data_IF_093346815172
#
_entry.id   IF_093346815172
#
_cell.length_a   1.000
_cell.length_b   1.000
_cell.length_c   1.000
_cell.angle_alpha   90.00
_cell.angle_beta   90.00
_cell.angle_gamma   90.00
#
_symmetry.space_group_name_H-M   'P 1'
#
loop_
_entity.id
_entity.type
_entity.pdbx_description
1 polymer ?
#
# COMPACT_ATOMS: atom_id res chain seq x y z
N UNK A 1 16.59 -11.35 -23.59
CA UNK A 1 16.45 -9.63 -23.34
C UNK A 1 15.20 -9.65 -22.65
N UNK A 2 14.99 -9.20 -21.04
CA UNK A 2 13.96 -8.93 -20.81
C UNK A 2 13.08 -7.52 -20.82
N UNK A 3 12.07 -7.69 -20.67
CA UNK A 3 11.76 -6.30 -20.67
C UNK A 3 11.27 -5.57 -19.64
N UNK A 4 12.27 -4.61 -19.05
CA UNK A 4 12.26 -3.89 -17.68
C UNK A 4 11.32 -2.99 -17.81
N UNK A 5 10.49 -2.42 -18.89
CA UNK A 5 9.93 -1.09 -18.66
C UNK A 5 8.20 -1.64 -18.62
N UNK A 6 8.00 -2.83 -18.07
CA UNK A 6 6.61 -2.11 -18.26
C UNK A 6 5.41 -3.13 -16.45
N UNK A 7 6.40 -3.13 -15.68
CA UNK A 7 6.07 -3.33 -14.53
C UNK A 7 5.52 -2.00 -13.47
N UNK A 8 6.67 -1.09 -13.76
CA UNK A 8 6.06 0.07 -13.28
C UNK A 8 4.90 0.81 -13.29
N UNK A 9 4.17 0.57 -14.72
CA UNK A 9 2.89 0.91 -15.05
C UNK A 9 1.74 0.21 -15.04
N UNK A 10 2.22 -0.74 -14.71
CA UNK A 10 0.80 -1.80 -14.39
C UNK A 10 0.16 -1.20 -13.41
N UNK A 11 -1.08 -1.11 -13.89
CA UNK A 11 -2.32 -0.97 -12.60
C UNK A 11 -2.75 -1.90 -11.79
N UNK A 12 -2.48 -2.92 -12.06
CA UNK A 12 -2.77 -4.44 -10.97
C UNK A 12 -1.18 -3.97 -9.66
N UNK A 13 -0.07 -3.64 -10.57
CA UNK A 13 0.93 -3.68 -9.98
C UNK A 13 0.91 -2.73 -8.77
N UNK A 14 0.55 -1.26 -9.28
CA UNK A 14 0.56 0.02 -8.75
C UNK A 14 -0.50 -0.05 -7.54
N UNK A 15 -2.00 -0.66 -7.78
CA UNK A 15 -2.88 -1.19 -7.01
C UNK A 15 -2.49 -2.19 -6.06
N UNK A 16 -1.88 -2.99 -6.17
CA UNK A 16 -1.40 -3.95 -4.80
C UNK A 16 -0.12 -3.48 -4.07
N UNK A 17 0.70 -2.50 -4.74
CA UNK A 17 1.02 -1.70 -3.59
C UNK A 17 0.76 0.00 -2.83
N UNK A 18 -0.70 -0.11 -3.53
CA UNK A 18 -1.30 0.99 -2.36
C UNK A 18 -2.08 -0.01 -1.50
N UNK A 19 -2.47 -1.32 -1.95
CA UNK A 19 -2.76 -2.15 -1.03
C UNK A 19 -1.62 -2.75 0.55
N UNK A 20 -0.53 -2.64 -0.12
CA UNK A 20 0.93 -3.02 0.75
C UNK A 20 0.81 -2.51 1.95
N UNK A 21 0.32 -1.11 1.97
CA UNK A 21 0.16 -0.05 2.72
C UNK A 21 -1.07 0.76 3.32
N UNK A 22 -2.17 0.13 2.58
CA UNK A 22 -3.57 0.24 2.85
C UNK A 22 -4.05 -0.82 4.04
N UNK A 23 -3.59 -2.10 3.83
CA UNK A 23 -4.18 -3.34 4.42
C UNK A 23 -4.50 -4.00 2.92
N UNK A 24 -5.39 -5.67 3.29
CA UNK A 24 -5.77 -6.02 2.51
C UNK A 24 -7.21 -5.54 2.11
N UNK A 25 -7.94 -6.17 0.51
CA UNK A 25 -9.16 -5.28 0.50
C UNK A 25 -10.03 -5.94 1.10
N UNK A 26 -11.30 -5.46 1.22
CA UNK A 26 -12.50 -5.54 1.32
C UNK A 26 -13.19 -6.82 0.78
N UNK A 27 -13.39 -7.94 1.26
CA UNK A 27 -13.72 -9.40 0.22
C UNK A 27 -14.85 -9.08 -0.84
N UNK A 28 -15.62 -7.92 -0.60
CA UNK A 28 -16.46 -7.72 -1.66
C UNK A 28 -15.56 -7.17 -3.07
N UNK A 29 -14.62 -6.71 -2.79
CA UNK A 29 -14.00 -6.12 -3.85
C UNK A 29 -13.42 -7.34 -5.23
N UNK A 30 -13.14 -8.81 -4.44
CA UNK A 30 -13.01 -9.54 -5.00
C UNK A 30 -13.81 -10.14 -6.79
N UNK A 31 -14.47 -9.39 -6.74
CA UNK A 31 -15.57 -9.65 -7.81
C UNK A 31 -14.81 -8.45 -9.03
N UNK A 32 -14.44 -7.42 -8.31
CA UNK A 32 -13.62 -6.31 -9.44
C UNK A 32 -11.67 -6.40 -9.62
N UNK A 33 -11.23 -7.35 -8.66
CA UNK A 33 -9.88 -7.64 -8.41
C UNK A 33 -9.65 -9.00 -8.38
N UNK A 34 -9.55 -9.56 -9.14
CA UNK A 34 -8.66 -11.15 -8.50
C UNK A 34 -6.94 -11.64 -8.43
N UNK A 35 -7.30 -10.76 -6.98
CA UNK A 35 -5.51 -11.24 -6.52
C UNK A 35 -5.20 -12.54 -6.54
N UNK A 36 -5.38 -13.33 -6.77
CA UNK A 36 -4.75 -14.90 -6.82
C UNK A 36 -4.27 -14.97 -8.21
N UNK A 37 -5.16 -14.18 -9.16
CA UNK A 37 -4.91 -14.55 -10.51
C UNK A 37 -3.62 -13.57 -10.90
N UNK A 38 -3.46 -12.54 -10.40
CA UNK A 38 -2.70 -11.26 -10.47
C UNK A 38 -1.19 -11.93 -10.16
N UNK A 39 -1.34 -12.57 -8.45
CA UNK A 39 -0.04 -13.04 -7.97
C UNK A 39 0.17 -14.29 -8.79
N UNK A 40 -0.34 -15.45 -8.97
CA UNK A 40 0.01 -15.81 -10.27
C UNK A 40 0.60 -15.86 -11.50
N UNK A 41 0.21 -14.93 -11.83
CA UNK A 41 0.96 -13.84 -13.35
C UNK A 41 2.32 -13.22 -12.81
N UNK A 42 2.33 -12.92 -11.72
CA UNK A 42 4.07 -12.15 -11.28
C UNK A 42 5.30 -13.83 -11.15
N UNK A 43 4.80 -14.73 -10.85
CA UNK A 43 5.58 -16.25 -10.29
C UNK A 43 6.74 -16.28 -11.35
N UNK A 44 6.50 -15.84 -12.65
CA UNK A 44 7.94 -15.40 -13.14
C UNK A 44 8.71 -14.21 -13.13
N UNK A 45 8.49 -13.68 -12.19
CA UNK A 45 9.01 -12.28 -11.97
C UNK A 45 10.34 -12.80 -10.96
N UNK A 46 11.46 -11.99 -10.50
CA UNK A 46 12.34 -11.75 -9.84
C UNK A 46 11.77 -11.61 -8.44
N UNK A 47 11.10 -10.95 -8.31
CA UNK A 47 10.19 -10.89 -6.89
C UNK A 47 9.09 -11.17 -7.03
N UNK A 48 8.33 -12.30 -7.37
CA UNK A 48 6.73 -12.84 -7.11
C UNK A 48 5.53 -11.62 -5.84
N UNK A 49 4.62 -11.02 -6.29
CA UNK A 49 3.46 -10.86 -5.40
C UNK A 49 3.13 -12.04 -4.83
N UNK A 50 3.00 -11.43 -3.07
CA UNK A 50 2.04 -12.53 -2.45
C UNK A 50 1.04 -12.00 -2.16
N UNK A 51 -0.15 -12.53 -2.13
CA UNK A 51 -1.84 -12.58 -1.54
C UNK A 51 -1.41 -11.65 0.27
N UNK A 52 -0.10 -11.81 0.71
CA UNK A 52 -0.45 -11.60 2.15
C UNK A 52 0.30 -10.10 2.31
N UNK A 53 -1.01 -9.24 3.14
CA UNK A 53 -0.30 -7.72 3.24
C UNK A 53 0.21 -7.80 4.57
N UNK A 54 1.45 -7.31 4.74
CA UNK A 54 2.54 -6.92 5.76
C UNK A 54 2.25 -5.70 5.80
N UNK A 55 1.49 -4.71 6.72
CA UNK A 55 1.54 -3.19 6.10
C UNK A 55 2.51 -2.88 7.19
N UNK A 56 2.72 -3.18 8.35
CA UNK A 56 4.18 -3.03 9.17
C UNK A 56 4.88 -2.88 8.22
N UNK A 57 5.82 -4.03 7.76
CA UNK A 57 7.01 -4.42 6.87
C UNK A 57 7.01 -3.44 5.88
N UNK A 58 5.82 -3.28 5.45
CA UNK A 58 5.62 -2.01 4.06
C UNK A 58 5.74 -0.69 4.71
N UNK A 59 5.52 -0.14 5.71
CA UNK A 59 5.72 1.17 6.11
C UNK A 59 7.20 1.32 6.76
N UNK A 60 7.88 0.76 7.51
CA UNK A 60 8.95 0.21 8.39
C UNK A 60 10.24 0.21 7.00
N UNK A 61 9.94 -0.67 5.91
CA UNK A 61 10.65 -0.24 4.82
C UNK A 61 10.94 1.20 4.27
N UNK A 62 10.11 1.65 4.40
CA UNK A 62 9.73 3.58 3.66
C UNK A 62 9.73 4.38 4.89
N UNK A 63 10.64 4.52 6.07
CA UNK A 63 10.82 4.26 7.42
C UNK A 63 11.98 5.96 6.85
N UNK A 64 12.08 7.45 7.12
CA UNK A 64 12.57 8.17 6.35
C UNK A 64 13.67 7.90 7.88
N UNK A 65 14.90 7.98 7.08
CA UNK A 65 16.10 8.33 7.70
C UNK A 65 16.94 9.43 8.53
N UNK A 66 16.47 9.64 9.60
CA UNK A 66 16.66 10.73 10.20
C UNK A 66 16.18 11.87 10.04
N UNK A 67 14.79 11.89 9.51
CA UNK A 67 14.00 13.20 9.59
C UNK A 67 12.43 12.94 9.91
N UNK A 68 12.36 14.01 10.30
CA UNK A 68 11.42 13.78 11.66
C UNK A 68 9.97 14.64 11.09
N UNK A 69 10.16 15.48 9.87
CA UNK A 69 9.03 15.92 9.30
C UNK A 69 8.45 14.93 8.48
N UNK A 70 9.33 14.21 7.62
CA UNK A 70 8.95 13.23 7.02
C UNK A 70 8.52 11.76 8.06
N UNK A 71 8.64 11.76 8.95
CA UNK A 71 7.74 10.51 10.05
C UNK A 71 6.62 11.36 9.88
N UNK A 72 6.38 12.60 10.55
CA UNK A 72 5.28 13.32 10.87
C UNK A 72 4.13 12.69 9.23
N UNK A 73 4.61 13.44 8.06
CA UNK A 73 4.13 13.15 6.85
C UNK A 73 3.58 11.87 6.76
N UNK A 74 4.33 10.95 6.92
CA UNK A 74 4.38 9.68 6.93
C UNK A 74 3.35 8.79 7.69
N UNK A 75 3.33 9.39 8.54
CA UNK A 75 2.32 9.16 9.77
C UNK A 75 0.93 9.64 9.47
N UNK A 76 0.75 10.53 8.66
CA UNK A 76 -0.65 11.29 8.42
C UNK A 76 -0.93 10.41 7.26
N UNK A 77 -0.34 9.84 6.24
CA UNK A 77 -0.73 9.55 4.94
C UNK A 77 -1.01 7.53 5.89
N UNK A 78 0.04 7.52 6.26
CA UNK A 78 -0.57 5.44 6.79
C UNK A 78 -1.77 5.82 7.58
N UNK A 79 -2.48 6.93 7.99
CA UNK A 79 -3.40 7.42 9.10
C UNK A 79 -5.05 7.27 7.37
N UNK A 80 -4.43 7.89 6.54
CA UNK A 80 -5.68 7.79 5.28
C UNK A 80 -5.68 6.77 4.70
N UNK A 81 -4.38 6.01 4.28
CA UNK A 81 -4.58 5.34 3.39
C UNK A 81 -5.02 3.74 3.95
N UNK A 82 -5.29 3.80 5.25
CA UNK A 82 -5.64 2.36 5.67
C UNK A 82 -7.03 1.56 5.21
N UNK A 83 -6.70 0.86 5.08
CA UNK A 83 -8.14 0.21 3.63
C UNK A 83 -9.43 -0.25 4.78
N UNK A 84 -9.23 -0.99 5.83
CA UNK A 84 -9.90 -1.46 7.00
C UNK A 84 -10.80 -0.17 7.72
N UNK A 85 -12.04 0.21 7.18
CA UNK A 85 -12.32 1.33 7.49
C UNK A 85 -12.97 1.53 8.95
N UNK A 86 -12.59 0.47 9.84
CA UNK A 86 -12.74 0.24 11.46
C UNK A 86 -11.10 1.02 11.88
N UNK A 87 -10.28 0.73 11.34
CA UNK A 87 -8.75 1.29 11.80
C UNK A 87 -8.88 2.62 11.07
N UNK A 88 -9.19 3.49 9.96
CA UNK A 88 -8.88 3.76 9.44
C UNK A 88 -9.30 5.20 10.34
N UNK A 89 -8.51 6.30 10.16
CA UNK A 89 -9.21 7.98 11.00
C UNK A 89 -9.79 8.38 10.32
N UNK A 90 -11.04 8.97 11.38
CA UNK A 90 -11.99 10.06 10.42
C UNK A 90 -11.14 10.92 10.22
N UNK A 91 -11.87 12.06 9.15
CA UNK A 91 -11.40 12.98 8.19
C UNK A 91 -11.12 14.46 9.46
N UNK A 92 -12.31 14.49 9.91
CA UNK A 92 -12.06 14.84 10.98
C UNK A 92 -10.81 15.36 12.28
N UNK A 93 -10.79 14.05 12.46
CA UNK A 93 -9.35 13.42 13.64
C UNK A 93 -7.89 14.07 12.66
N UNK A 94 -8.19 13.95 11.42
CA UNK A 94 -7.27 14.64 10.69
C UNK A 94 -6.78 15.53 9.99
N UNK A 95 -7.63 16.57 10.58
CA UNK A 95 -7.68 18.00 10.63
C UNK A 95 -6.72 18.37 11.87
N UNK A 96 -6.67 17.90 12.85
CA UNK A 96 -5.78 17.97 13.72
C UNK A 96 -4.58 17.35 13.57
N UNK A 97 -3.93 16.57 12.62
CA UNK A 97 -3.07 15.81 12.74
C UNK A 97 -1.75 16.64 12.69
N UNK A 98 -0.50 16.74 13.15
CA UNK A 98 0.56 17.66 13.36
C UNK A 98 1.11 18.16 11.99
N UNK A 99 1.05 17.10 10.85
CA UNK A 99 1.38 17.90 9.23
C UNK A 99 0.67 19.04 9.23
N UNK A 100 -0.13 19.27 9.56
CA UNK A 100 -1.30 20.10 9.15
C UNK A 100 -1.03 21.39 10.06
N UNK A 101 -0.88 21.14 10.94
CA UNK A 101 -0.47 22.80 12.08
C UNK A 101 0.92 23.56 11.81
#
# INVERSE_FOLDING_TARGET
>A
MGNWVYIQGDVQYQFYQALRLGGAPPDDWSKYWALEKFCESTKGWRRPVSPVFDTDDAWESRRPRNDSESEVFLNFIRKMVTTDPSRRSQIARLLDHPFLS
#
